data_IF_271830468862
#
_entry.id   IF_271830468862
#
_cell.length_a   1.000
_cell.length_b   1.000
_cell.length_c   1.000
_cell.angle_alpha   90.00
_cell.angle_beta   90.00
_cell.angle_gamma   90.00
#
_symmetry.space_group_name_H-M   'P 1'
#
loop_
_entity.id
_entity.type
_entity.pdbx_description
1 polymer ?
#
# COMPACT_ATOMS: atom_id res chain seq x y z
N UNK A 1 8.51 -5.99 26.40
CA UNK A 1 7.69 -5.40 27.17
C UNK A 1 6.72 -4.27 26.81
N UNK A 2 5.76 -5.13 25.99
CA UNK A 2 4.85 -4.37 25.02
C UNK A 2 3.95 -3.69 25.69
N UNK A 3 3.81 -2.23 25.63
CA UNK A 3 3.21 -1.43 25.58
C UNK A 3 1.55 -1.85 25.52
N UNK A 4 0.45 -2.13 26.67
CA UNK A 4 -0.52 -2.06 26.59
C UNK A 4 -1.61 -0.91 26.12
N UNK A 5 -0.93 0.12 25.62
CA UNK A 5 -1.90 1.00 24.59
C UNK A 5 -1.70 0.57 23.04
N UNK A 6 -0.81 0.25 22.42
CA UNK A 6 -0.81 -0.43 20.81
C UNK A 6 -1.86 -1.31 20.33
N UNK A 7 -2.37 -2.07 21.63
CA UNK A 7 -3.60 -2.93 21.16
C UNK A 7 -4.29 -2.85 20.61
N UNK A 8 -5.34 -1.40 20.63
CA UNK A 8 -6.14 -1.09 20.78
C UNK A 8 -6.96 -0.55 18.84
N UNK A 9 -5.90 -0.27 18.02
CA UNK A 9 -6.04 0.37 17.04
C UNK A 9 -6.04 -0.86 16.09
N UNK A 10 -5.66 -1.80 15.73
CA UNK A 10 -5.56 -2.97 14.74
C UNK A 10 -6.44 -3.97 14.92
N UNK A 11 -6.63 -4.34 16.35
CA UNK A 11 -7.44 -5.53 17.25
C UNK A 11 -8.99 -5.21 16.48
N UNK A 12 -9.71 -3.96 15.99
CA UNK A 12 -11.09 -4.10 15.81
C UNK A 12 -10.95 -4.58 14.32
N UNK A 13 -9.89 -4.33 13.53
CA UNK A 13 -9.99 -4.56 12.26
C UNK A 13 -9.39 -5.92 11.49
N UNK A 14 -8.82 -6.61 12.72
CA UNK A 14 -8.58 -7.92 12.38
C UNK A 14 -9.46 -8.66 12.88
N UNK A 15 -10.20 -8.51 14.00
CA UNK A 15 -11.19 -9.25 14.54
C UNK A 15 -12.20 -10.39 13.38
N UNK A 16 -11.98 -10.05 13.00
CA UNK A 16 -13.44 -10.68 11.80
C UNK A 16 -12.42 -11.87 10.41
N UNK A 17 -11.32 -11.97 10.79
CA UNK A 17 -10.39 -13.10 10.05
C UNK A 17 -10.44 -14.12 10.59
N UNK A 18 -10.56 -15.11 10.35
CA UNK A 18 -10.68 -16.57 10.73
C UNK A 18 -9.39 -17.16 11.21
N UNK A 19 -8.92 -17.28 12.19
CA UNK A 19 -8.07 -17.53 12.94
C UNK A 19 -7.26 -18.99 11.95
N UNK A 20 -7.96 -19.54 11.26
CA UNK A 20 -7.39 -21.17 10.53
C UNK A 20 -8.00 -20.79 9.08
N UNK A 21 -6.91 -20.67 8.13
CA UNK A 21 -7.21 -20.13 6.58
C UNK A 21 -6.67 -21.63 6.36
N UNK A 22 -7.64 -22.91 5.55
CA UNK A 22 -7.30 -24.09 5.61
C UNK A 22 -7.11 -24.04 4.13
N UNK A 23 -7.51 -22.73 2.81
CA UNK A 23 -7.54 -23.21 1.61
C UNK A 23 -8.33 -23.59 0.92
N UNK A 24 -9.90 -23.89 1.72
CA UNK A 24 -10.90 -24.30 1.22
C UNK A 24 -12.37 -24.22 2.32
N UNK A 25 -13.13 -23.06 1.79
CA UNK A 25 -13.89 -22.56 2.72
C UNK A 25 -15.26 -23.06 1.21
N UNK A 26 -15.78 -24.01 2.09
CA UNK A 26 -17.55 -24.19 1.84
C UNK A 26 -17.99 -23.78 1.28
N UNK A 27 -18.14 -22.31 1.58
CA UNK A 27 -19.29 -21.38 1.67
C UNK A 27 -18.86 -19.83 1.56
N UNK A 28 -17.33 -19.43 1.30
CA UNK A 28 -17.12 -18.05 1.42
C UNK A 28 -16.34 -17.74 -0.35
N UNK A 29 -16.86 -17.61 -1.28
CA UNK A 29 -16.75 -16.88 -2.40
C UNK A 29 -15.56 -15.99 -1.77
N UNK A 30 -14.11 -16.07 -2.25
CA UNK A 30 -13.74 -14.52 -2.58
C UNK A 30 -13.79 -13.73 -3.26
N UNK A 31 -14.55 -13.15 -3.42
CA UNK A 31 -15.42 -12.15 -4.52
C UNK A 31 -14.83 -11.06 -4.52
N UNK A 32 -13.87 -11.18 -5.60
CA UNK A 32 -13.05 -9.46 -5.99
C UNK A 32 -13.76 -8.63 -6.34
N UNK A 33 -15.40 -8.77 -6.64
CA UNK A 33 -15.92 -7.90 -7.48
C UNK A 33 -17.56 -7.94 -7.38
N UNK A 34 -18.52 -8.65 -6.45
CA UNK A 34 -19.45 -8.89 -5.95
C UNK A 34 -20.33 -8.42 -4.81
N UNK A 35 -19.88 -8.14 -3.79
CA UNK A 35 -19.70 -7.16 -2.82
C UNK A 35 -19.22 -6.60 -2.01
N UNK A 36 -17.80 -6.36 -1.88
CA UNK A 36 -16.89 -5.47 -1.84
C UNK A 36 -16.16 -5.00 -2.53
N UNK A 37 -15.52 -3.93 -2.56
CA UNK A 37 -14.52 -4.15 -3.49
C UNK A 37 -13.22 -3.62 -3.34
N UNK A 38 -12.11 -4.58 -3.78
CA UNK A 38 -11.16 -4.99 -2.93
C UNK A 38 -10.14 -4.42 -4.01
N UNK A 39 -9.01 -3.73 -3.27
CA UNK A 39 -8.05 -2.99 -3.90
C UNK A 39 -6.44 -3.89 -3.33
N UNK A 40 -5.85 -4.59 -4.69
CA UNK A 40 -4.24 -5.27 -3.35
C UNK A 40 -3.25 -3.70 -3.74
N UNK A 41 -2.32 -4.06 -2.73
CA UNK A 41 -0.92 -4.04 -2.27
C UNK A 41 0.24 -4.75 -2.10
N UNK A 42 1.40 -4.42 -2.52
CA UNK A 42 2.42 -4.54 -1.56
C UNK A 42 2.80 -3.81 -1.20
N UNK A 43 3.84 -3.95 -0.03
CA UNK A 43 4.58 -3.20 0.67
C UNK A 43 6.05 -3.92 1.12
N UNK A 44 6.58 -3.20 0.69
CA UNK A 44 8.15 -3.57 1.34
C UNK A 44 8.07 -3.49 3.03
N UNK A 45 8.59 -4.72 3.79
CA UNK A 45 8.76 -4.59 4.92
C UNK A 45 9.76 -3.65 5.43
N UNK A 46 9.70 -2.81 6.00
CA UNK A 46 11.02 -1.81 6.52
C UNK A 46 11.04 -1.75 7.67
N UNK A 47 12.16 -1.83 8.65
CA UNK A 47 12.55 -1.75 9.97
C UNK A 47 12.27 -0.08 10.37
N UNK A 48 12.51 0.79 9.70
CA UNK A 48 12.31 2.00 9.98
C UNK A 48 10.79 2.89 9.77
N UNK A 49 10.23 2.54 8.87
CA UNK A 49 9.41 3.13 8.24
C UNK A 49 7.91 1.85 8.65
N UNK A 50 6.90 2.31 9.53
CA UNK A 50 5.82 1.58 9.82
C UNK A 50 4.55 1.63 9.21
N UNK A 51 4.64 3.42 8.45
CA UNK A 51 3.76 3.45 7.37
C UNK A 51 2.99 2.38 6.00
N UNK A 52 2.13 2.54 5.75
CA UNK A 52 1.51 2.10 4.53
C UNK A 52 0.53 2.91 3.74
N UNK A 53 0.74 3.67 2.86
CA UNK A 53 0.15 4.50 2.03
C UNK A 53 -0.93 3.82 1.23
N UNK A 54 -1.86 4.31 1.49
CA UNK A 54 -2.91 2.89 0.67
C UNK A 54 -3.74 3.76 -0.53
N UNK A 55 -5.12 3.93 -0.71
CA UNK A 55 -5.57 4.14 -1.68
C UNK A 55 -6.01 5.70 -1.77
N UNK A 56 -6.26 6.17 -2.58
CA UNK A 56 -7.62 7.48 -2.53
C UNK A 56 -8.38 7.92 -1.59
N UNK A 57 -8.34 8.69 -1.11
CA UNK A 57 -9.49 8.78 -0.14
C UNK A 57 -10.91 8.85 -0.83
N UNK A 58 -10.91 9.70 -2.13
CA UNK A 58 -12.08 9.78 -2.48
C UNK A 58 -12.58 8.60 -2.91
N UNK A 59 -11.92 8.16 -3.58
CA UNK A 59 -12.57 6.51 -4.26
C UNK A 59 -12.34 5.59 -3.36
N UNK A 60 -12.31 5.41 -2.41
CA UNK A 60 -12.28 4.82 -0.84
C UNK A 60 -13.35 4.82 -0.78
N UNK A 61 -13.86 6.69 -0.02
CA UNK A 61 -14.78 6.90 0.80
C UNK A 61 -16.45 6.52 -0.52
N UNK A 62 -16.20 6.78 -1.47
CA UNK A 62 -17.26 6.10 -2.72
C UNK A 62 -17.33 5.04 -2.86
N UNK A 63 -16.43 3.68 -2.61
CA UNK A 63 -16.62 2.51 -1.95
C UNK A 63 -17.43 2.14 -0.82
N UNK A 64 -17.48 2.93 -0.20
CA UNK A 64 -17.80 2.44 0.96
C UNK A 64 -19.17 2.99 0.93
N UNK A 65 -19.33 4.40 0.56
CA UNK A 65 -21.13 4.75 -0.02
C UNK A 65 -21.37 3.47 -0.48
N UNK A 66 -21.18 3.44 -1.44
CA UNK A 66 -21.97 2.51 -2.68
C UNK A 66 -22.33 1.31 -2.08
N UNK A 67 -21.06 0.74 -1.59
CA UNK A 67 -21.12 -0.85 -0.76
C UNK A 67 -21.37 -1.13 0.49
N UNK A 68 -20.91 -0.06 1.18
CA UNK A 68 -20.97 -0.32 2.78
C UNK A 68 -19.34 -0.57 3.47
N UNK A 69 -18.29 -1.20 2.40
CA UNK A 69 -17.30 -1.09 2.89
C UNK A 69 -15.95 -1.40 1.31
N UNK A 70 -15.21 -0.82 2.20
CA UNK A 70 -14.04 -1.00 1.01
C UNK A 70 -12.63 -2.18 1.45
N UNK A 71 -12.92 -3.60 0.87
CA UNK A 71 -11.73 -4.17 0.97
C UNK A 71 -9.91 -3.64 0.46
N UNK A 72 -9.25 -3.70 1.11
CA UNK A 72 -7.95 -3.78 0.84
C UNK A 72 -7.25 -5.16 1.56
N UNK A 73 -6.41 -5.78 0.59
CA UNK A 73 -5.18 -6.76 0.22
C UNK A 73 -3.98 -6.29 0.92
N UNK A 74 -3.18 -6.11 1.47
CA UNK A 74 -1.40 -5.95 1.50
C UNK A 74 -0.80 -6.92 2.12
N UNK A 75 0.21 -7.47 0.67
CA UNK A 75 1.22 -8.22 0.90
C UNK A 75 2.30 -7.52 0.95
N UNK A 76 2.64 -7.64 2.47
CA UNK A 76 3.67 -7.66 2.93
C UNK A 76 5.02 -8.65 2.65
N UNK A 77 6.25 -7.99 2.20
CA UNK A 77 7.32 -8.51 1.29
C UNK A 77 8.63 -8.00 2.08
N UNK A 78 9.46 -8.70 1.79
CA UNK A 78 11.05 -8.72 2.10
C UNK A 78 11.21 -8.49 0.33
N UNK A 79 12.37 -7.56 0.68
CA UNK A 79 12.43 -6.84 -0.49
C UNK A 79 14.17 -6.47 -1.01
N UNK A 80 14.67 -7.11 -1.78
CA UNK A 80 15.83 -6.42 -1.95
C UNK A 80 15.62 -5.43 -3.20
N UNK A 81 16.82 -4.61 -2.98
CA UNK A 81 17.15 -3.03 -3.21
C UNK A 81 18.56 -3.17 -4.41
N UNK A 82 18.00 -2.36 -5.40
CA UNK A 82 19.19 -2.27 -6.25
C UNK A 82 20.72 -1.99 -5.63
N UNK A 83 21.58 -2.11 -6.38
CA UNK A 83 22.67 -1.95 -6.09
C UNK A 83 23.08 -0.38 -5.86
N UNK A 84 24.34 -0.56 -5.41
CA UNK A 84 25.04 0.89 -5.18
C UNK A 84 25.36 1.92 -6.30
N UNK A 85 25.46 0.96 -7.49
CA UNK A 85 26.14 1.58 -9.03
C UNK A 85 24.36 1.72 -9.78
N UNK A 86 23.29 1.16 -9.16
CA UNK A 86 22.72 1.40 -9.95
C UNK A 86 22.25 0.59 -10.86
N UNK A 87 22.64 -0.66 -11.35
CA UNK A 87 22.66 -1.19 -12.48
C UNK A 87 21.75 -1.96 -13.03
N UNK A 88 20.42 -2.40 -12.19
CA UNK A 88 19.13 -2.49 -12.37
C UNK A 88 18.05 -1.28 -13.06
N UNK A 89 18.60 -0.46 -12.22
CA UNK A 89 18.19 0.69 -12.67
C UNK A 89 18.34 1.55 -14.22
N UNK A 90 19.74 1.53 -14.10
CA UNK A 90 20.68 1.56 -15.76
C UNK A 90 20.02 0.93 -17.13
N UNK A 91 19.59 -0.11 -16.65
CA UNK A 91 19.36 -1.28 -17.45
C UNK A 91 17.90 -0.92 -17.92
N UNK A 92 17.02 -0.97 -16.90
CA UNK A 92 15.42 -0.49 -16.66
C UNK A 92 15.13 0.82 -17.31
N UNK A 93 15.96 1.43 -17.63
CA UNK A 93 15.91 2.90 -18.09
C UNK A 93 16.34 3.04 -19.61
N UNK A 94 17.24 2.14 -19.64
CA UNK A 94 17.70 1.61 -21.71
C UNK A 94 16.47 0.92 -21.84
N UNK A 95 16.00 -0.30 -21.20
CA UNK A 95 15.11 -0.64 -21.88
C UNK A 95 13.68 -0.09 -21.92
N UNK A 96 13.36 1.23 -21.23
CA UNK A 96 12.28 2.50 -21.64
C UNK A 96 12.51 3.07 -22.89
N UNK A 97 13.51 2.99 -23.52
CA UNK A 97 14.20 3.97 -24.47
C UNK A 97 14.79 5.58 -23.56
N UNK A 98 15.30 5.07 -22.26
CA UNK A 98 16.02 6.55 -21.97
C UNK A 98 14.56 7.19 -20.76
N UNK A 99 15.04 8.27 -20.11
CA UNK A 99 15.02 9.09 -19.62
C UNK A 99 13.28 9.71 -19.69
N UNK A 100 12.08 9.57 -19.23
CA UNK A 100 11.15 10.23 -19.66
C UNK A 100 11.35 11.94 -19.24
N UNK A 101 10.58 12.94 -19.84
CA UNK A 101 10.73 14.16 -19.39
C UNK A 101 10.57 14.48 -18.20
N UNK A 102 9.58 13.90 -17.44
CA UNK A 102 9.41 14.13 -16.28
C UNK A 102 10.57 13.36 -15.36
N UNK A 103 11.62 12.46 -15.35
CA UNK A 103 13.12 12.60 -15.42
C UNK A 103 13.85 13.23 -15.38
N UNK A 104 13.94 13.66 -16.56
CA UNK A 104 14.80 14.62 -16.71
C UNK A 104 14.40 16.07 -15.84
N UNK A 105 13.03 17.03 -15.98
CA UNK A 105 12.92 17.62 -14.57
C UNK A 105 13.23 17.32 -13.41
N UNK A 106 13.33 16.04 -13.08
CA UNK A 106 13.42 15.74 -11.62
C UNK A 106 14.43 15.93 -11.23
N UNK A 107 15.48 15.99 -12.06
CA UNK A 107 16.93 15.68 -11.82
C UNK A 107 17.65 16.62 -11.74
N UNK A 108 16.92 17.73 -12.90
CA UNK A 108 17.08 19.19 -12.21
C UNK A 108 16.85 19.74 -10.92
N UNK A 109 16.14 19.47 -10.33
CA UNK A 109 15.48 20.07 -8.56
C UNK A 109 16.13 18.92 -7.55
N UNK A 110 16.41 17.57 -7.90
CA UNK A 110 16.67 16.88 -7.34
C UNK A 110 17.88 15.63 -7.38
N UNK A 111 19.37 15.03 -7.46
CA UNK A 111 20.02 14.60 -7.39
C UNK A 111 19.56 13.32 -7.05
N UNK A 112 18.66 13.35 -6.37
CA UNK A 112 17.98 12.19 -5.41
C UNK A 112 17.14 11.07 -6.17
N UNK A 113 16.96 9.73 -6.10
CA UNK A 113 16.51 8.55 -6.55
C UNK A 113 16.44 7.44 -5.80
N UNK A 114 15.17 7.43 -5.48
CA UNK A 114 14.87 5.97 -5.03
C UNK A 114 15.40 4.93 -5.77
N UNK A 115 16.14 3.91 -4.99
CA UNK A 115 15.94 2.53 -5.18
C UNK A 115 15.15 1.67 -5.83
N UNK A 116 15.32 0.94 -7.04
CA UNK A 116 14.96 0.50 -7.24
C UNK A 116 14.28 -1.09 -6.66
N UNK A 117 13.43 -1.92 -6.30
CA UNK A 117 13.30 -3.23 -5.60
C UNK A 117 13.60 -4.08 -7.18
N UNK A 118 14.31 -5.36 -6.67
CA UNK A 118 14.91 -6.33 -7.88
C UNK A 118 14.26 -7.68 -7.59
N UNK A 119 14.16 -7.77 -6.31
CA UNK A 119 13.42 -9.09 -6.06
C UNK A 119 12.36 -8.80 -4.59
N UNK A 120 11.36 -9.20 -4.79
CA UNK A 120 10.34 -9.11 -3.83
C UNK A 120 9.58 -10.59 -3.04
N UNK A 121 10.08 -11.09 -1.73
CA UNK A 121 9.50 -12.51 -1.25
C UNK A 121 8.36 -12.09 -0.38
N UNK A 122 7.42 -12.93 -0.40
CA UNK A 122 6.18 -12.58 0.08
C UNK A 122 6.23 -13.23 1.39
N UNK A 123 5.90 -12.62 2.39
CA UNK A 123 6.35 -12.91 4.12
C UNK A 123 5.02 -13.10 4.62
N UNK A 124 4.00 -12.02 4.39
CA UNK A 124 2.49 -12.08 4.97
C UNK A 124 1.83 -11.32 3.96
N UNK A 125 0.45 -11.75 3.94
CA UNK A 125 -0.95 -10.72 3.67
C UNK A 125 -2.03 -10.25 4.75
N UNK A 126 -1.68 -8.87 4.39
CA UNK A 126 -3.10 -8.43 5.39
C UNK A 126 -4.23 -8.17 4.75
N UNK A 127 -5.88 -8.67 5.58
CA UNK A 127 -6.69 -8.28 5.01
C UNK A 127 -7.28 -7.04 5.83
N UNK A 128 -7.84 -6.25 5.20
CA UNK A 128 -8.64 -5.03 6.23
C UNK A 128 -9.57 -4.76 5.10
N UNK A 129 -10.33 -4.58 6.16
CA UNK A 129 -12.26 -3.84 5.52
C UNK A 129 -11.88 -2.46 6.19
N UNK A 130 -12.36 -1.29 5.38
CA UNK A 130 -12.65 0.34 6.15
C UNK A 130 -14.01 0.65 5.38
N UNK A 131 -14.41 0.79 6.86
CA UNK A 131 -15.93 1.44 6.65
C UNK A 131 -15.91 2.65 7.07
N UNK A 132 -17.07 3.42 7.02
CA UNK A 132 -17.58 4.28 7.62
C UNK A 132 -16.74 5.06 9.25
N UNK A 133 -17.27 3.76 9.93
CA UNK A 133 -16.86 3.76 11.43
C UNK A 133 -15.57 3.99 11.54
N UNK A 134 -14.58 2.83 11.06
CA UNK A 134 -13.14 2.72 10.74
C UNK A 134 -12.49 3.53 10.49
N UNK A 135 -12.75 4.01 9.51
CA UNK A 135 -11.91 4.98 8.51
C UNK A 135 -11.26 6.15 9.10
N UNK A 136 -12.00 6.57 10.29
CA UNK A 136 -11.34 7.55 11.10
C UNK A 136 -10.16 7.02 12.10
N UNK A 137 -9.64 5.59 12.04
CA UNK A 137 -8.24 5.36 12.17
C UNK A 137 -7.24 5.75 11.20
N UNK A 138 -7.36 5.83 10.24
CA UNK A 138 -6.18 6.37 9.04
C UNK A 138 -5.58 7.65 9.13
N UNK A 139 -4.69 7.62 9.13
CA UNK A 139 -4.09 8.83 8.56
C UNK A 139 -4.01 8.93 7.29
N UNK A 140 -4.63 10.63 6.77
CA UNK A 140 -3.82 11.64 4.79
C UNK A 140 -2.71 11.48 4.77
N UNK A 141 -2.28 10.76 3.94
CA UNK A 141 -1.17 10.87 3.30
C UNK A 141 -1.26 12.21 1.79
N UNK A 142 -0.77 13.36 2.04
CA UNK A 142 -0.53 14.55 1.30
C UNK A 142 0.56 13.83 0.04
N UNK A 143 0.44 14.12 -1.31
CA UNK A 143 0.95 13.93 -2.10
C UNK A 143 1.67 15.13 -3.17
N UNK A 144 2.69 15.11 -3.42
CA UNK A 144 3.04 16.25 -4.42
C UNK A 144 2.01 16.42 -5.95
N UNK A 145 2.36 17.20 -6.67
CA UNK A 145 1.98 17.31 -7.93
C UNK A 145 2.14 16.17 -9.15
N UNK A 146 0.94 15.80 -9.99
CA UNK A 146 0.91 15.15 -11.04
C UNK A 146 1.45 15.76 -12.23
N UNK A 147 2.45 14.86 -13.02
CA UNK A 147 3.18 15.10 -13.82
C UNK A 147 2.69 16.75 -15.29
N UNK A 148 1.10 16.37 -14.61
CA UNK A 148 0.32 17.72 -15.39
C UNK A 148 0.56 19.44 -14.45
N UNK A 149 1.68 19.06 -13.47
CA UNK A 149 1.39 20.01 -12.65
C UNK A 149 0.10 20.48 -11.13
N UNK A 150 -1.04 19.47 -11.60
CA UNK A 150 -2.07 19.58 -10.76
C UNK A 150 -1.53 18.82 -9.40
N UNK A 151 -2.21 19.15 -8.30
CA UNK A 151 -2.09 18.24 -7.07
C UNK A 151 -3.02 16.96 -7.03
N UNK A 152 -2.05 15.88 -6.65
CA UNK A 152 -2.38 14.60 -6.71
C UNK A 152 -3.73 14.53 -5.21
N UNK A 153 -4.33 13.84 -5.95
CA UNK A 153 -5.55 13.52 -4.81
C UNK A 153 -4.67 12.87 -3.17
N UNK A 154 -5.42 13.14 -1.95
CA UNK A 154 -4.67 12.23 -0.78
C UNK A 154 -5.12 11.31 -0.69
N UNK A 155 -4.35 10.32 -0.12
CA UNK A 155 -3.81 9.08 0.35
C UNK A 155 -4.67 8.36 1.34
N UNK A 156 -5.14 7.56 2.03
CA UNK A 156 -4.91 6.92 3.41
C UNK A 156 -3.81 6.51 3.38
N UNK A 157 -3.57 6.47 4.83
CA UNK A 157 -2.57 5.87 5.52
C UNK A 157 -2.86 4.99 6.62
N UNK A 158 -2.17 4.01 6.75
CA UNK A 158 -1.91 2.63 7.73
C UNK A 158 -1.13 2.80 8.66
N UNK A 159 -0.85 2.95 9.65
CA UNK A 159 0.23 2.69 10.55
C UNK A 159 0.16 1.54 10.78
N UNK A 160 1.23 0.12 10.44
CA UNK A 160 1.59 -0.72 10.25
C UNK A 160 2.27 -1.17 11.45
N UNK A 161 1.32 -1.89 12.96
CA UNK A 161 2.60 -2.21 13.96
C UNK A 161 3.58 -3.23 13.83
N UNK A 162 4.50 -3.08 14.65
CA UNK A 162 5.43 -4.25 15.00
C UNK A 162 5.00 -5.18 15.37
#
# INVERSE_FOLDING_TARGET
>A
MIAQSDIQLAKPLLMDLPEKWDGKSKTACFDMKGSINWDLKAKAIKSDDYRSILNDVDATNHSIEAYGEHGLMIALCDVKYNDSNRTFQQWHQDLKGGKSKYEIKREQRTNISRYRKTSAELKEILFLVITAQNSVFLDIHAQDRNSNGKPRPTKYMLLTFR
#
